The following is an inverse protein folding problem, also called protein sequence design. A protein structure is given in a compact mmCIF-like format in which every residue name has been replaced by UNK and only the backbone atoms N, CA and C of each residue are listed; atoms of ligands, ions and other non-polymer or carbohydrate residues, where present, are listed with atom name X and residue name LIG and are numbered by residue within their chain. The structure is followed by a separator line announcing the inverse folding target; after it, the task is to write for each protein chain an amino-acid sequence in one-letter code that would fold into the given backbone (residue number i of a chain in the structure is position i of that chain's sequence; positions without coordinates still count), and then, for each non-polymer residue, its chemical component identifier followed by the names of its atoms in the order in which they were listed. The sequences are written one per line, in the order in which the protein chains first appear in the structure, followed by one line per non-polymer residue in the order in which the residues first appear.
data_IF_466282674132
#
_entry.id   IF_466282674132
#
_cell.length_a   1.000
_cell.length_b   1.000
_cell.length_c   1.000
_cell.angle_alpha   90.00
_cell.angle_beta   90.00
_cell.angle_gamma   90.00
#
_symmetry.space_group_name_H-M   'P 1'
#
loop_
_entity.id
_entity.type
_entity.pdbx_description
1 polymer ?
#
# COMPACT_ATOMS: atom_id res chain seq x y z
N UNK A 1 -15.41 17.60 -22.46
CA UNK A 1 -16.09 16.63 -22.40
C UNK A 1 -15.59 15.15 -22.84
N UNK A 2 -15.88 15.24 -23.59
CA UNK A 2 -15.27 13.80 -24.73
C UNK A 2 -14.00 13.42 -24.73
N UNK A 3 -13.01 14.29 -24.41
CA UNK A 3 -11.35 14.20 -24.20
C UNK A 3 -11.36 13.80 -22.54
N UNK A 4 -11.51 14.62 -21.72
CA UNK A 4 -11.49 14.14 -20.28
C UNK A 4 -11.10 12.49 -19.96
N UNK A 5 -13.02 12.04 -20.53
CA UNK A 5 -13.30 10.63 -20.75
C UNK A 5 -12.03 9.90 -21.27
N UNK A 6 -11.98 10.11 -22.44
CA UNK A 6 -11.23 8.98 -23.01
C UNK A 6 -9.51 9.54 -22.19
N UNK A 7 -9.20 9.99 -22.11
CA UNK A 7 -8.24 10.44 -21.02
C UNK A 7 -8.27 9.38 -19.44
N UNK A 8 -9.61 9.42 -18.79
CA UNK A 8 -9.70 9.18 -17.80
C UNK A 8 -9.56 7.32 -18.04
N UNK A 9 -10.48 6.89 -18.99
CA UNK A 9 -10.37 5.34 -19.47
C UNK A 9 -8.92 4.89 -19.71
N UNK A 10 -7.99 5.67 -20.61
CA UNK A 10 -6.47 5.54 -20.94
C UNK A 10 -5.89 5.36 -19.65
N UNK A 11 -6.23 6.26 -18.86
CA UNK A 11 -5.13 5.64 -17.96
C UNK A 11 -5.96 4.81 -16.51
N UNK A 12 -7.22 4.35 -16.43
CA UNK A 12 -7.18 3.25 -15.68
C UNK A 12 -6.81 2.01 -16.77
N UNK A 13 -7.05 1.92 -18.17
CA UNK A 13 -6.40 0.94 -18.75
C UNK A 13 -4.92 0.83 -18.56
N UNK A 14 -4.13 2.01 -18.24
CA UNK A 14 -2.41 2.07 -18.07
C UNK A 14 -2.50 1.45 -16.42
N UNK A 15 -2.82 1.86 -15.18
CA UNK A 15 -3.06 1.42 -13.88
C UNK A 15 -3.20 -0.01 -14.26
N UNK A 16 -4.25 -0.83 -14.71
CA UNK A 16 -4.25 -2.14 -14.77
C UNK A 16 -3.24 -3.10 -15.34
N UNK A 17 -2.96 -2.31 -16.36
CA UNK A 17 -1.57 -3.04 -17.02
C UNK A 17 -0.45 -2.88 -16.63
N UNK A 18 -0.05 -2.34 -15.89
CA UNK A 18 0.56 -2.04 -14.43
C UNK A 18 0.45 -2.85 -13.46
N UNK A 19 -0.29 -3.16 -12.84
CA UNK A 19 -1.13 -3.85 -12.10
C UNK A 19 -0.94 -5.22 -12.27
N UNK A 20 -1.11 -5.70 -13.73
CA UNK A 20 -1.23 -7.24 -13.79
C UNK A 20 -0.09 -7.62 -14.10
N UNK A 21 1.22 -6.65 -14.89
CA UNK A 21 2.11 -7.16 -15.01
C UNK A 21 2.92 -7.11 -13.79
N UNK A 22 2.36 -6.47 -12.30
CA UNK A 22 3.34 -7.03 -11.18
C UNK A 22 3.04 -8.13 -10.45
N UNK A 23 2.05 -8.68 -10.92
CA UNK A 23 1.15 -10.28 -10.74
C UNK A 23 2.08 -11.60 -11.24
N UNK A 24 2.69 -10.90 -12.63
CA UNK A 24 3.63 -11.67 -12.87
C UNK A 24 4.45 -12.57 -12.67
N UNK A 25 4.29 -14.15 -13.24
CA UNK A 25 5.66 -14.91 -12.60
C UNK A 25 6.69 -14.87 -13.08
N UNK A 26 7.71 -14.40 -12.31
CA UNK A 26 9.56 -14.88 -12.72
C UNK A 26 9.84 -13.46 -12.87
N UNK A 27 9.04 -11.96 -12.73
CA UNK A 27 9.72 -10.75 -12.50
C UNK A 27 10.83 -10.54 -11.76
N UNK A 28 11.53 -9.82 -11.80
CA UNK A 28 13.02 -9.10 -11.14
C UNK A 28 12.30 -8.43 -10.31
N UNK A 29 12.99 -8.19 -9.11
CA UNK A 29 12.44 -7.45 -7.85
C UNK A 29 12.83 -5.82 -8.59
N UNK A 30 13.33 -6.07 -9.76
CA UNK A 30 13.74 -4.09 -10.03
C UNK A 30 12.64 -3.96 -11.28
N UNK A 31 12.26 -5.00 -11.53
CA UNK A 31 11.23 -4.35 -12.76
C UNK A 31 9.85 -4.70 -12.05
N UNK A 32 9.37 -5.21 -11.08
CA UNK A 32 8.58 -4.81 -10.26
C UNK A 32 8.40 -3.82 -9.09
N UNK A 33 9.74 -2.89 -8.73
CA UNK A 33 9.52 -1.86 -7.90
C UNK A 33 9.57 -0.87 -9.31
N UNK A 34 9.90 -1.07 -11.18
CA UNK A 34 9.72 -0.07 -11.44
C UNK A 34 8.48 0.00 -11.85
N UNK A 35 7.36 -1.22 -11.90
CA UNK A 35 5.79 -0.89 -12.02
C UNK A 35 5.00 -0.66 -10.81
N UNK A 36 5.40 -0.74 -9.56
CA UNK A 36 4.87 -0.42 -8.57
C UNK A 36 5.08 1.55 -8.61
N UNK A 37 6.31 2.14 -8.62
CA UNK A 37 6.67 3.39 -9.10
C UNK A 37 6.23 4.08 -9.61
N UNK A 38 6.08 3.27 -11.44
CA UNK A 38 5.32 4.14 -12.02
C UNK A 38 3.80 4.56 -12.19
N UNK A 39 2.97 3.12 -11.57
CA UNK A 39 1.77 3.12 -10.63
C UNK A 39 1.67 3.79 -9.97
N UNK A 40 2.57 3.88 -9.08
CA UNK A 40 2.18 5.30 -7.70
C UNK A 40 2.42 6.39 -8.38
N UNK A 41 3.48 6.85 -9.32
CA UNK A 41 3.82 8.51 -10.00
C UNK A 41 2.68 8.66 -10.93
N UNK A 42 1.60 7.89 -11.11
CA UNK A 42 0.28 8.31 -12.06
C UNK A 42 -0.79 8.50 -11.10
N UNK A 43 -1.00 7.88 -9.54
CA UNK A 43 -1.90 8.07 -8.40
C UNK A 43 -1.41 9.00 -7.95
N UNK A 44 -0.08 9.80 -7.65
CA UNK A 44 0.21 10.70 -6.88
C UNK A 44 -0.06 12.27 -8.11
N UNK A 45 -0.29 11.97 -9.16
CA UNK A 45 -1.02 13.53 -9.40
C UNK A 45 -2.15 13.79 -9.04
N UNK A 46 -1.78 15.10 -8.66
CA UNK A 46 -3.15 16.19 -7.81
C UNK A 46 -4.39 16.22 -8.44
N UNK A 47 -4.81 15.14 -9.03
CA UNK A 47 -6.05 15.11 -9.79
C UNK A 47 -7.04 14.24 -9.09
N UNK A 48 -8.42 15.11 -8.89
CA UNK A 48 -9.80 14.66 -7.95
C UNK A 48 -10.40 13.42 -8.61
N UNK A 49 -10.06 13.35 -9.93
CA UNK A 49 -10.75 12.26 -10.96
C UNK A 49 -10.21 10.94 -10.98
N UNK A 50 -8.77 10.82 -9.66
CA UNK A 50 -7.77 9.60 -9.68
C UNK A 50 -8.48 9.09 -8.36
N UNK A 51 -8.66 9.95 -7.84
CA UNK A 51 -9.19 9.60 -6.11
C UNK A 51 -10.13 8.00 -6.15
N UNK A 52 -11.33 7.83 -6.84
CA UNK A 52 -11.66 5.99 -7.65
C UNK A 52 -10.13 5.04 -7.54
N UNK A 53 -9.07 5.53 -8.37
CA UNK A 53 -8.07 4.77 -8.68
C UNK A 53 -7.01 4.95 -7.31
N UNK A 54 -7.39 5.45 -6.80
CA UNK A 54 -6.14 5.76 -5.58
C UNK A 54 -6.82 4.20 -4.78
N UNK A 55 -8.47 4.33 -4.49
CA UNK A 55 -9.16 3.77 -3.54
C UNK A 55 -8.93 2.26 -4.12
N UNK A 56 -9.00 1.93 -5.24
CA UNK A 56 -8.94 0.94 -5.88
C UNK A 56 -7.41 0.25 -5.49
N UNK A 57 -6.87 0.93 -5.92
CA UNK A 57 -4.83 0.41 -5.59
C UNK A 57 -4.76 -0.03 -4.40
N UNK A 58 -5.04 0.96 -3.28
CA UNK A 58 -5.60 0.85 -1.93
C UNK A 58 -5.87 -0.57 -1.55
N UNK A 59 -7.18 -0.59 -1.96
CA UNK A 59 -7.81 -2.21 -1.81
C UNK A 59 -7.04 -3.27 -1.90
N UNK A 60 -6.85 -3.01 -3.10
CA UNK A 60 -5.38 -4.31 -4.44
C UNK A 60 -4.41 -4.62 -3.49
N UNK A 61 -3.57 -3.58 -3.00
CA UNK A 61 -2.60 -3.69 -2.15
C UNK A 61 -3.01 -4.11 -0.77
N UNK A 62 -4.14 -4.17 0.08
CA UNK A 62 -4.38 -4.98 1.44
C UNK A 62 -4.77 -6.31 1.04
N UNK A 63 -5.54 -6.57 -0.12
CA UNK A 63 -6.02 -8.16 -0.71
C UNK A 63 -4.44 -8.74 -0.79
N UNK A 64 -3.18 -8.08 -1.37
CA UNK A 64 -2.04 -8.54 -1.47
C UNK A 64 -0.92 -8.82 -0.35
N UNK A 65 -1.19 -7.78 0.69
CA UNK A 65 -1.29 -8.35 2.05
C UNK A 65 -1.49 -9.53 2.23
N UNK A 66 -3.00 -9.83 2.47
CA UNK A 66 -3.52 -10.66 2.74
C UNK A 66 -3.31 -12.08 2.41
N UNK A 67 -2.96 -12.19 1.05
CA UNK A 67 -2.50 -13.55 0.42
C UNK A 67 -0.62 -14.11 0.64
N UNK A 68 -0.05 -13.05 1.35
CA UNK A 68 1.41 -13.02 1.58
C UNK A 68 2.05 -13.14 0.43
N UNK A 69 2.02 -12.32 -0.49
CA UNK A 69 2.80 -12.04 -2.14
C UNK A 69 4.12 -11.24 -1.99
N UNK A 70 5.16 -12.13 -2.02
CA UNK A 70 6.57 -12.21 -1.59
C UNK A 70 7.10 -10.41 -1.88
N UNK A 71 6.10 -9.63 -2.27
CA UNK A 71 6.81 -7.97 -2.27
C UNK A 71 5.67 -7.21 -1.85
N UNK A 72 4.78 -7.54 -0.47
CA UNK A 72 3.78 -7.23 0.38
C UNK A 72 4.48 -5.97 1.10
N UNK A 73 5.75 -5.64 1.69
CA UNK A 73 6.35 -4.80 1.88
C UNK A 73 6.50 -3.53 1.12
N UNK A 74 6.51 -3.30 -0.20
CA UNK A 74 6.37 -2.33 -1.15
C UNK A 74 4.72 -1.82 -1.18
N UNK A 75 4.33 -2.74 -1.27
CA UNK A 75 2.59 -2.32 -1.33
C UNK A 75 2.18 -1.76 0.15
N UNK A 76 2.97 -1.99 1.10
CA UNK A 76 2.28 -1.00 2.02
C UNK A 76 3.64 0.21 2.60
N UNK A 77 4.18 0.16 1.50
CA UNK A 77 4.85 1.90 1.09
C UNK A 77 4.09 2.27 0.52
N UNK A 78 3.86 1.65 -1.09
CA UNK A 78 2.79 2.50 -1.74
C UNK A 78 1.63 2.80 -0.75
N UNK A 79 0.70 1.80 -0.43
CA UNK A 79 -0.38 2.44 0.09
C UNK A 79 -0.02 3.45 1.37
N UNK A 80 0.92 3.58 2.32
CA UNK A 80 1.32 4.45 3.07
C UNK A 80 1.15 5.72 2.10
N UNK A 81 2.03 6.09 0.82
CA UNK A 81 2.11 7.37 0.63
C UNK A 81 1.12 7.86 0.03
N UNK A 82 -0.01 6.66 -0.79
CA UNK A 82 -1.24 7.25 -1.53
C UNK A 82 -2.29 7.31 0.02
N UNK A 83 -2.04 7.59 0.82
CA UNK A 83 -3.12 7.62 2.29
C UNK A 83 -2.55 8.79 2.75
N UNK A 84 -1.52 8.88 2.29
CA UNK A 84 -0.70 10.90 2.65
C UNK A 84 -1.41 11.70 1.71
N UNK A 85 -1.64 11.21 0.28
CA UNK A 85 -1.81 12.04 -0.68
C UNK A 85 -3.34 12.86 -0.38
N UNK A 86 -3.93 12.74 0.17
CA UNK A 86 -5.11 13.27 0.71
C UNK A 86 -5.82 12.59 1.96
N UNK A 87 -5.20 13.34 3.50
CA UNK A 87 -5.84 13.18 4.57
C UNK A 87 -7.24 13.43 5.27
N UNK A 88 -7.74 14.59 4.56
CA UNK A 88 -9.08 14.89 4.36
C UNK A 88 -10.45 14.23 4.05
N UNK A 89 -9.61 13.79 2.56
CA UNK A 89 -11.30 13.14 1.74
C UNK A 89 -10.84 11.84 2.14
N UNK A 90 -10.60 11.31 2.50
CA UNK A 90 -9.98 9.70 2.65
C UNK A 90 -11.04 8.98 4.03
N UNK A 91 -12.20 10.26 4.97
CA UNK A 91 -12.79 9.90 5.75
C UNK A 91 -13.30 8.52 5.80
N UNK A 92 -14.27 8.15 4.95
CA UNK A 92 -15.37 7.62 4.28
C UNK A 92 -14.14 6.11 3.52
N UNK A 93 -13.32 6.51 3.16
CA UNK A 93 -12.39 5.28 2.84
C UNK A 93 -11.42 5.07 4.10
N UNK A 94 -10.61 5.57 4.92
CA UNK A 94 -10.44 4.94 6.35
C UNK A 94 -11.72 4.15 6.87
N UNK A 95 -12.90 4.70 6.58
CA UNK A 95 -13.66 3.43 6.91
C UNK A 95 -13.96 2.04 6.80
N UNK A 96 -13.73 2.11 5.45
CA UNK A 96 -13.96 0.97 4.29
C UNK A 96 -12.91 0.24 4.71
N UNK A 97 -11.34 0.90 4.77
CA UNK A 97 -10.42 -0.16 4.66
C UNK A 97 -10.69 -0.44 6.22
N UNK A 98 -10.99 0.18 7.28
CA UNK A 98 -11.26 -0.68 8.27
C UNK A 98 -12.20 -2.27 8.43
N UNK A 99 -13.63 -1.28 7.83
CA UNK A 99 -14.64 -2.37 8.42
C UNK A 99 -14.51 -3.32 7.62
N UNK A 100 -14.03 -3.41 5.86
CA UNK A 100 -14.72 -4.01 4.76
C UNK A 100 -12.88 -4.88 5.08
N UNK A 101 -11.97 -4.16 5.23
CA UNK A 101 -10.73 -4.68 4.69
C UNK A 101 -10.00 -5.49 6.27
N UNK A 102 -10.51 -4.83 7.51
CA UNK A 102 -9.84 -5.30 8.29
C UNK A 102 -8.38 -4.75 8.98
N UNK A 103 -8.07 -3.35 8.12
CA UNK A 103 -6.69 -3.13 7.88
C UNK A 103 -5.78 -3.01 9.12
N UNK A 104 -6.51 -2.78 10.37
CA UNK A 104 -5.61 -2.54 11.51
C UNK A 104 -5.29 -4.50 11.66
N UNK A 105 -6.05 -5.20 11.67
CA UNK A 105 -5.61 -7.00 11.93
C UNK A 105 -4.14 -7.28 10.91
N UNK A 106 -4.76 -7.00 9.35
CA UNK A 106 -4.07 -6.91 8.55
C UNK A 106 -2.52 -6.58 8.89
N UNK A 107 -2.31 -5.06 9.25
CA UNK A 107 -0.91 -4.49 9.97
C UNK A 107 -0.29 -4.90 11.02
N UNK A 108 -0.89 -5.56 11.51
CA UNK A 108 -0.38 -5.88 13.05
C UNK A 108 -0.06 -7.91 12.92
N UNK A 109 -0.83 -8.77 12.14
CA UNK A 109 -0.85 -9.63 11.58
C UNK A 109 0.82 -10.02 10.40
N UNK A 110 0.70 -9.10 9.34
CA UNK A 110 1.49 -8.45 8.68
C UNK A 110 2.75 -8.19 9.29
N UNK A 111 3.05 -7.25 10.06
CA UNK A 111 4.37 -6.76 11.26
C UNK A 111 4.75 -7.65 11.59
N UNK A 112 3.86 -8.81 12.51
CA UNK A 112 4.48 -9.54 13.42
C UNK A 112 5.02 -10.64 12.02
N UNK A 113 4.32 -11.28 11.18
CA UNK A 113 4.77 -11.91 10.52
C UNK A 113 6.76 -11.98 10.08
N UNK A 114 6.12 -10.52 9.56
CA UNK A 114 7.78 -9.52 8.85
C UNK A 114 8.96 -9.98 9.95
N UNK A 115 8.49 -9.78 10.86
CA UNK A 115 9.63 -9.83 12.78
C UNK A 115 9.83 -11.02 12.87
N UNK A 116 8.91 -12.16 12.87
CA UNK A 116 9.09 -13.49 12.98
C UNK A 116 10.05 -14.10 11.57
N UNK A 117 9.85 -13.34 10.21
CA UNK A 117 10.76 -13.99 9.49
C UNK A 117 12.28 -13.41 9.42
N UNK A 118 12.16 -12.08 9.60
CA UNK A 118 13.22 -11.45 9.83
C UNK A 118 14.26 -12.10 10.47
N UNK A 119 13.81 -12.36 11.95
CA UNK A 119 14.65 -13.06 13.19
C UNK A 119 15.13 -14.10 12.94
N UNK A 120 14.61 -15.60 12.16
CA UNK A 120 14.36 -16.41 11.86
C UNK A 120 15.57 -16.24 10.36
N UNK A 121 15.60 -15.79 9.54
CA UNK A 121 16.34 -15.11 8.37
C UNK A 121 18.07 -14.89 8.94
N UNK A 122 18.20 -13.93 9.94
CA UNK A 122 19.30 -12.97 10.25
C UNK A 122 19.72 -14.20 11.85
N UNK A 123 18.98 -15.08 12.17
CA UNK A 123 19.52 -16.20 13.80
C UNK A 123 19.48 -15.20 15.01
N UNK A 124 18.35 -14.08 14.58
CA UNK A 124 18.20 -13.07 16.41
C UNK A 124 18.73 -11.35 16.09
N UNK A 125 19.63 -11.47 14.71
CA UNK A 125 20.35 -10.64 14.46
C UNK A 125 19.80 -9.61 13.68
N UNK A 126 18.09 -9.04 13.72
CA UNK A 126 16.95 -7.87 13.03
C UNK A 126 18.20 -6.45 13.18
N UNK A 127 18.29 -5.80 12.54
CA UNK A 127 18.94 -4.18 12.74
C UNK A 127 17.88 -3.71 11.61
N UNK A 128 18.24 -2.35 11.95
CA UNK A 128 17.31 -1.45 11.63
C UNK A 128 17.10 -1.54 9.77
N UNK A 129 18.41 -1.15 9.21
CA UNK A 129 18.91 -1.76 7.96
C UNK A 129 18.87 -2.77 7.20
N UNK A 130 18.38 -4.05 7.86
CA UNK A 130 18.01 -4.88 7.48
C UNK A 130 16.95 -5.31 6.41
N UNK A 131 17.58 -6.04 5.10
CA UNK A 131 16.20 -6.10 4.25
C UNK A 131 15.14 -6.88 4.07
N UNK A 132 14.19 -6.55 4.08
CA UNK A 132 13.00 -7.69 4.45
C UNK A 132 12.72 -8.20 2.92
N UNK A 133 12.37 -7.71 1.69
CA UNK A 133 12.61 -7.94 0.64
C UNK A 133 12.87 -7.65 -0.54
N UNK A 134 14.34 -7.58 0.29
CA UNK A 134 15.69 -6.92 -0.82
C UNK A 134 15.83 -5.66 -0.94
N UNK A 135 14.66 -4.78 -0.81
CA UNK A 135 14.63 -3.33 -1.18
C UNK A 135 14.15 -2.07 -0.05
N UNK A 136 13.30 -3.05 0.96
CA UNK A 136 12.62 -1.91 1.92
C UNK A 136 13.29 -2.69 3.26
N UNK A 137 13.63 -1.52 3.73
CA UNK A 137 14.95 -2.12 5.38
C UNK A 137 13.16 -2.49 6.42
N UNK A 138 13.73 -3.16 7.31
CA UNK A 138 13.22 -3.63 8.47
C UNK A 138 12.81 -2.12 8.91
N UNK A 139 13.60 -1.00 9.58
CA UNK A 139 12.55 -0.13 9.95
C UNK A 139 11.91 0.92 8.85
N UNK A 140 12.36 0.94 7.60
CA UNK A 140 11.25 1.84 6.51
C UNK A 140 10.05 0.63 6.85
N UNK A 141 9.72 -0.46 6.79
CA UNK A 141 8.76 -1.64 6.71
C UNK A 141 8.12 -0.90 8.32
N UNK A 142 8.37 -1.48 9.39
CA UNK A 142 8.15 -1.02 10.58
C UNK A 142 7.07 0.47 10.58
N UNK A 143 8.00 1.37 10.19
CA UNK A 143 7.24 2.73 9.87
C UNK A 143 6.34 3.11 9.19
N UNK A 144 6.46 2.62 7.90
CA UNK A 144 4.86 2.30 7.10
C UNK A 144 3.77 1.78 7.61
N UNK A 145 3.97 0.52 8.51
CA UNK A 145 2.98 0.30 9.22
C UNK A 145 2.32 0.89 10.25
N UNK A 146 3.34 1.83 11.03
CA UNK A 146 2.69 2.15 12.18
C UNK A 146 2.35 3.29 11.67
N UNK A 147 2.40 4.18 11.01
CA UNK A 147 2.35 5.19 10.36
C UNK A 147 0.31 5.07 9.54
N UNK A 148 0.58 3.80 8.76
CA UNK A 148 -0.96 3.44 8.58
C UNK A 148 -1.74 3.43 10.15
N UNK A 149 -1.25 2.71 10.66
CA UNK A 149 -1.90 2.25 12.32
C UNK A 149 -2.17 3.87 12.94
N UNK A 150 -1.68 4.57 12.97
CA UNK A 150 -1.98 5.59 13.86
C UNK A 150 -3.23 6.93 12.84
N UNK A 151 -2.54 6.82 11.41
CA UNK A 151 -4.30 7.26 10.88
C UNK A 151 -5.19 7.08 11.01
N UNK A 152 -4.97 5.36 10.93
CA UNK A 152 -6.41 5.00 11.29
C UNK A 152 -7.23 5.14 12.22
N UNK A 153 -5.81 4.67 13.62
CA UNK A 153 -6.57 5.09 15.13
C UNK A 153 -6.92 6.34 15.50
N UNK A 154 -6.33 7.26 14.76
CA UNK A 154 -6.25 9.06 15.17
C UNK A 154 -7.79 9.36 14.39
N UNK A 155 -8.16 8.61 13.71
CA UNK A 155 -9.19 8.92 12.71
C UNK A 155 -10.67 8.48 13.78
N UNK A 156 -10.32 6.88 13.93
CA UNK A 156 -11.47 5.95 14.96
C UNK A 156 -11.91 7.31 16.27
N UNK A 157 -10.88 7.72 16.85
CA UNK A 157 -10.62 8.73 18.70
C UNK A 157 -11.28 10.12 18.38
N UNK A 158 -11.70 10.29 17.21
CA UNK A 158 -12.56 11.22 17.01
C UNK A 158 -14.37 10.64 16.80
N UNK A 159 -14.29 9.33 16.85
CA UNK A 159 -15.78 8.11 16.36
C UNK A 159 -16.33 8.22 18.44
N UNK A 160 -15.68 8.21 19.11
CA UNK A 160 -15.37 8.32 20.62
C UNK A 160 -16.17 9.11 21.49
N UNK A 161 -15.78 10.36 20.74
CA UNK A 161 -15.74 11.70 21.17
C UNK A 161 -16.83 12.87 20.53
N UNK A 162 -17.81 12.17 19.88
CA UNK A 162 -18.94 12.84 18.96
C UNK A 162 -20.46 11.40 19.20
#
# INVERSE_FOLDING_TARGET
EIGLKCEKQSTARILQVLWDATLTSGLSPSMLDCFLRSHYQILSEDRSEYDEFRRDYSAKCIELVQRKEVWYARSIKYLNEILRLDPTNNKNFIEILVNKYNIVNVLIENLSNIQQDMWNKTEGSVMPDTLVDGHITFQESTKNHLEILSSVLKKRQFFFLT
#
